data_IF_670124353024
#
_entry.id   IF_670124353024
#
_cell.length_a   1.000
_cell.length_b   1.000
_cell.length_c   1.000
_cell.angle_alpha   90.00
_cell.angle_beta   90.00
_cell.angle_gamma   90.00
#
_symmetry.space_group_name_H-M   'P 1'
#
loop_
_entity.id
_entity.type
_entity.pdbx_description
1 polymer ?
#
# COMPACT_ATOMS: atom_id res chain seq x y z
N UNK A 1 11.25 4.73 -8.82
CA UNK A 1 10.16 4.91 -7.46
C UNK A 1 11.06 5.88 -6.84
N UNK A 2 11.79 4.87 -6.39
CA UNK A 2 12.75 4.64 -5.54
C UNK A 2 13.84 4.70 -6.09
N UNK A 3 14.35 3.34 -6.23
CA UNK A 3 15.80 2.94 -6.95
C UNK A 3 16.13 3.38 -8.39
N UNK A 4 15.07 3.88 -9.33
CA UNK A 4 15.79 4.17 -10.48
C UNK A 4 14.99 5.55 -10.80
N UNK A 5 14.37 6.39 -9.83
CA UNK A 5 13.79 7.77 -9.87
C UNK A 5 12.64 8.17 -10.90
N UNK A 6 12.52 6.76 -11.89
CA UNK A 6 11.80 6.94 -13.18
C UNK A 6 10.14 6.55 -12.24
N UNK A 7 9.22 7.12 -13.10
CA UNK A 7 7.73 6.12 -12.89
C UNK A 7 7.46 5.86 -13.81
N UNK A 8 6.60 4.75 -13.39
CA UNK A 8 5.84 3.60 -14.07
C UNK A 8 4.65 3.88 -14.51
N UNK A 9 3.75 4.99 -14.14
CA UNK A 9 2.72 5.39 -15.37
C UNK A 9 2.75 6.75 -16.09
N UNK A 10 2.42 6.61 -16.82
CA UNK A 10 2.46 8.09 -18.13
C UNK A 10 1.22 8.16 -19.20
N UNK A 11 1.09 9.42 -18.92
CA UNK A 11 -0.75 9.62 -20.21
C UNK A 11 0.53 10.62 -21.28
N UNK A 12 0.05 9.72 -22.75
CA UNK A 12 0.53 10.71 -23.61
C UNK A 12 1.98 10.97 -23.33
N UNK A 13 3.11 10.04 -23.43
CA UNK A 13 4.51 10.65 -22.86
C UNK A 13 4.62 11.27 -21.95
N UNK A 14 3.92 12.07 -21.04
CA UNK A 14 4.09 12.47 -20.33
C UNK A 14 3.89 11.83 -18.45
N UNK A 15 5.12 11.94 -17.45
CA UNK A 15 4.89 10.88 -16.81
C UNK A 15 3.91 11.28 -15.57
N UNK A 16 3.49 10.57 -15.08
CA UNK A 16 2.37 11.17 -13.96
C UNK A 16 3.17 10.30 -12.47
N UNK A 17 3.29 11.17 -11.21
CA UNK A 17 3.71 10.87 -10.48
C UNK A 17 3.34 9.64 -9.44
N UNK A 18 4.00 8.59 -8.68
CA UNK A 18 2.90 7.92 -7.68
C UNK A 18 3.16 8.61 -6.38
N UNK A 19 2.19 7.97 -6.22
CA UNK A 19 1.52 8.33 -4.48
C UNK A 19 1.95 7.07 -3.92
N UNK A 20 2.55 7.73 -2.31
CA UNK A 20 2.73 6.70 -1.27
C UNK A 20 3.58 5.76 -1.87
N UNK A 21 4.13 5.17 -2.80
CA UNK A 21 4.90 3.70 -3.27
C UNK A 21 4.06 2.66 -3.77
N UNK A 22 2.73 3.13 -3.72
CA UNK A 22 1.56 2.16 -3.97
C UNK A 22 0.70 3.17 -5.12
N UNK A 23 0.20 3.76 -5.21
CA UNK A 23 -0.65 4.40 -6.16
C UNK A 23 -1.87 3.61 -6.89
N UNK A 24 -2.77 3.20 -5.49
CA UNK A 24 -3.93 2.30 -5.48
C UNK A 24 -5.07 2.93 -6.82
N UNK A 25 -5.09 3.66 -6.71
CA UNK A 25 -6.01 4.35 -7.58
C UNK A 25 -6.04 4.38 -9.21
N UNK A 26 -5.61 3.11 -9.86
CA UNK A 26 -4.97 2.15 -10.87
C UNK A 26 -5.69 1.29 -10.95
N UNK A 27 -5.52 0.25 -11.92
CA UNK A 27 -6.35 -1.14 -12.31
C UNK A 27 -5.23 -1.74 -12.08
N UNK A 28 -4.01 -1.24 -13.03
CA UNK A 28 -2.78 -2.06 -12.42
C UNK A 28 -1.90 -0.72 -11.77
N UNK A 29 -0.76 -1.15 -10.93
CA UNK A 29 0.09 -0.68 -10.49
C UNK A 29 1.72 -1.55 -10.13
N UNK A 30 2.30 -0.82 -9.66
CA UNK A 30 3.98 -1.31 -10.07
C UNK A 30 4.21 -0.96 -9.01
N UNK A 31 4.89 -1.36 -7.43
CA UNK A 31 5.44 -1.34 -6.54
C UNK A 31 6.62 -2.18 -6.11
N UNK A 32 6.94 -1.62 -4.89
CA UNK A 32 8.51 -2.11 -4.78
C UNK A 32 7.97 -3.58 -3.62
N UNK A 33 8.76 -4.22 -3.59
CA UNK A 33 8.93 -5.98 -3.25
C UNK A 33 8.50 -5.80 -1.53
N UNK A 34 8.99 -4.64 -1.25
CA UNK A 34 9.12 -4.57 0.57
C UNK A 34 7.86 -3.86 0.87
N UNK A 35 6.76 -3.33 -0.06
CA UNK A 35 5.50 -2.64 0.30
C UNK A 35 4.60 -3.82 -0.02
N UNK A 36 4.77 -5.17 -0.27
CA UNK A 36 3.53 -5.89 -0.33
C UNK A 36 4.02 -7.06 0.23
N UNK A 37 2.80 -7.43 0.98
CA UNK A 37 2.41 -8.65 1.79
C UNK A 37 1.78 -9.67 1.13
N UNK A 38 1.69 -10.87 0.61
CA UNK A 38 1.27 -11.90 0.67
C UNK A 38 0.37 -12.13 1.34
N UNK A 39 -0.70 -12.42 1.18
CA UNK A 39 -2.14 -12.61 2.31
C UNK A 39 -2.80 -14.29 1.72
N UNK A 40 -3.43 -14.61 2.85
CA UNK A 40 -4.28 -15.90 2.08
C UNK A 40 -5.27 -15.67 1.27
N UNK A 41 -5.28 -16.68 0.01
CA UNK A 41 -5.75 -16.22 -1.21
C UNK A 41 -7.35 -16.62 -0.93
N UNK A 42 -7.93 -17.31 0.19
CA UNK A 42 -9.31 -16.98 0.75
C UNK A 42 -10.04 -15.84 1.43
N UNK A 43 -9.02 -14.56 1.54
CA UNK A 43 -9.18 -13.81 2.27
C UNK A 43 -10.14 -12.92 1.37
N UNK A 44 -11.08 -12.42 1.89
CA UNK A 44 -12.13 -11.38 0.80
C UNK A 44 -11.29 -10.13 0.69
N UNK A 45 -11.06 -9.73 -0.82
CA UNK A 45 -10.34 -8.76 -0.70
C UNK A 45 -10.85 -7.14 -1.05
N UNK A 46 -12.06 -7.13 -0.59
CA UNK A 46 -12.74 -5.95 -0.45
C UNK A 46 -12.79 -5.50 1.30
N UNK A 47 -12.47 -6.63 2.01
CA UNK A 47 -12.34 -6.12 3.18
C UNK A 47 -10.87 -5.95 3.94
N UNK A 48 -9.95 -6.73 3.28
CA UNK A 48 -9.16 -6.70 3.73
C UNK A 48 -8.04 -5.22 3.50
N UNK A 49 -8.44 -4.72 2.36
CA UNK A 49 -7.76 -4.03 1.48
C UNK A 49 -7.66 -2.19 2.73
N UNK A 50 -8.71 -2.32 3.60
CA UNK A 50 -8.56 -2.00 4.79
C UNK A 50 -7.32 -1.48 5.37
N UNK A 51 -6.31 -3.09 5.61
CA UNK A 51 -5.49 -3.34 6.31
C UNK A 51 -4.62 -2.68 5.58
N UNK A 52 -4.30 -1.67 4.54
CA UNK A 52 -3.34 -1.08 3.70
C UNK A 52 -2.95 -0.12 4.59
N UNK A 53 -3.38 0.04 5.33
CA UNK A 53 -3.03 1.78 5.88
C UNK A 53 -4.02 2.33 7.20
N UNK A 54 -4.92 2.70 7.05
CA UNK A 54 -5.40 3.19 8.56
C UNK A 54 -5.63 1.94 9.79
N UNK A 55 -5.99 0.96 9.59
CA UNK A 55 -7.01 0.05 10.21
C UNK A 55 -5.76 -0.66 11.28
N UNK A 56 -4.34 -1.32 10.56
CA UNK A 56 -3.34 -1.56 11.07
C UNK A 56 -2.71 -0.94 11.88
N UNK A 57 -2.51 0.50 11.62
CA UNK A 57 -1.99 1.61 12.52
C UNK A 57 -2.63 1.69 13.62
N UNK A 58 -3.91 2.14 13.95
CA UNK A 58 -4.77 1.84 14.87
C UNK A 58 -5.22 1.09 15.62
N UNK A 59 -5.00 -0.26 15.17
CA UNK A 59 -4.90 -1.44 15.82
C UNK A 59 -3.80 -1.76 16.86
N UNK A 60 -2.50 -1.59 16.12
CA UNK A 60 -1.13 -1.46 16.47
C UNK A 60 -0.87 -0.21 18.06
N UNK A 61 -1.31 0.96 17.57
CA UNK A 61 -1.88 1.60 18.54
C UNK A 61 -2.35 1.61 20.10
N UNK A 62 -3.74 0.65 19.74
CA UNK A 62 -4.13 0.58 21.00
C UNK A 62 -3.42 -0.53 21.71
N UNK A 63 -3.05 -1.63 20.75
CA UNK A 63 -2.47 -2.87 20.91
C UNK A 63 -1.42 -2.50 22.49
N UNK A 64 -0.79 -1.12 22.03
CA UNK A 64 0.64 -1.00 22.62
C UNK A 64 0.36 0.08 23.66
N UNK A 65 -0.87 0.35 24.15
CA UNK A 65 -0.86 1.56 24.75
C UNK A 65 -1.84 0.61 25.97
N UNK A 66 -2.62 -0.74 25.49
CA UNK A 66 -2.96 -1.10 26.85
C UNK A 66 -1.60 -2.42 27.13
N UNK A 67 -0.55 -2.49 26.76
CA UNK A 67 0.84 -3.14 27.27
C UNK A 67 1.41 -2.56 28.12
N UNK A 68 1.37 -0.99 28.04
CA UNK A 68 1.80 -0.01 29.37
C UNK A 68 0.76 0.73 30.32
N UNK A 69 0.05 0.00 30.31
CA UNK A 69 -1.18 0.20 31.52
C UNK A 69 -1.66 -0.98 32.15
#
# INVERSE_FOLDING_TARGET
MLGDRKSRFSKNGIPIYHFMGTSTFSQYTVVHDVSVAKIDPKAPLEKVCLLGCGVTTGLSCVSVVKHNL
#
